data_IF_498122110043
#
_entry.id   IF_498122110043
#
_cell.length_a   1.000
_cell.length_b   1.000
_cell.length_c   1.000
_cell.angle_alpha   90.00
_cell.angle_beta   90.00
_cell.angle_gamma   90.00
#
_symmetry.space_group_name_H-M   'P 1'
#
loop_
_entity.id
_entity.type
_entity.pdbx_description
1 polymer ?
#
# COMPACT_ATOMS: atom_id res chain seq x y z
N UNK A 1 53.06 61.23 -15.89
CA UNK A 1 53.16 60.13 -15.20
C UNK A 1 51.94 59.31 -15.34
N UNK A 2 52.33 57.96 -15.88
CA UNK A 2 51.00 57.00 -16.39
C UNK A 2 51.94 55.56 -15.78
N UNK A 3 51.49 54.76 -15.07
CA UNK A 3 51.26 53.63 -14.86
C UNK A 3 49.89 53.64 -13.86
N UNK A 4 48.89 52.32 -14.41
CA UNK A 4 48.54 51.43 -12.96
C UNK A 4 47.74 50.66 -14.07
N UNK A 5 48.95 48.81 -14.64
CA UNK A 5 48.54 47.99 -15.26
C UNK A 5 47.72 47.41 -13.87
N UNK A 6 46.26 46.88 -14.81
CA UNK A 6 44.95 46.05 -13.99
C UNK A 6 46.08 44.20 -14.32
N UNK A 7 46.04 43.39 -13.27
CA UNK A 7 46.28 42.24 -13.62
C UNK A 7 45.34 41.21 -14.85
N UNK A 8 45.48 41.33 -15.34
CA UNK A 8 44.97 40.21 -16.59
C UNK A 8 45.93 39.02 -16.24
N UNK A 9 45.64 37.93 -15.23
CA UNK A 9 46.25 37.12 -15.20
C UNK A 9 45.63 35.62 -15.53
N UNK A 10 44.96 34.88 -16.20
CA UNK A 10 45.22 33.68 -16.88
C UNK A 10 44.34 32.66 -15.86
N UNK A 11 43.40 32.18 -17.08
CA UNK A 11 42.75 31.80 -16.83
C UNK A 11 43.71 30.01 -16.92
N UNK A 12 43.33 29.75 -15.70
CA UNK A 12 44.29 28.21 -16.03
C UNK A 12 43.18 27.07 -16.39
N UNK A 13 43.70 27.21 -18.22
CA UNK A 13 43.37 25.86 -18.76
C UNK A 13 43.47 24.91 -17.98
N UNK A 14 43.04 23.78 -17.15
CA UNK A 14 43.27 23.00 -16.92
C UNK A 14 43.17 22.26 -17.70
N UNK A 15 44.51 21.81 -18.78
CA UNK A 15 44.82 20.78 -19.48
C UNK A 15 44.88 19.62 -19.11
N UNK A 16 43.84 19.30 -18.81
CA UNK A 16 43.95 17.35 -18.74
C UNK A 16 44.36 17.14 -19.31
N UNK A 17 45.67 16.84 -19.20
CA UNK A 17 46.68 16.00 -20.03
C UNK A 17 46.11 14.67 -19.60
N UNK A 18 45.73 13.93 -20.41
CA UNK A 18 44.96 12.45 -21.14
C UNK A 18 46.63 12.13 -21.56
N UNK A 19 47.41 11.96 -20.39
CA UNK A 19 48.56 10.83 -20.44
C UNK A 19 47.71 9.51 -20.91
N UNK A 20 48.07 9.15 -21.83
CA UNK A 20 47.60 8.00 -22.50
C UNK A 20 48.31 6.63 -21.16
N UNK A 21 47.26 6.55 -20.32
CA UNK A 21 48.06 4.80 -19.71
C UNK A 21 47.46 4.28 -20.71
N UNK A 22 48.11 3.36 -21.33
CA UNK A 22 48.17 1.74 -21.91
C UNK A 22 46.89 1.22 -20.78
N UNK A 23 46.17 0.79 -21.63
CA UNK A 23 45.17 0.08 -21.12
C UNK A 23 45.64 -0.98 -20.51
N UNK A 24 45.55 -1.06 -18.89
CA UNK A 24 46.04 -2.18 -18.21
C UNK A 24 44.64 -2.94 -18.75
N UNK A 25 45.52 -4.10 -19.14
CA UNK A 25 44.34 -5.44 -19.58
C UNK A 25 43.35 -5.59 -18.65
N UNK A 26 43.75 -5.71 -17.05
CA UNK A 26 43.55 -6.42 -16.40
C UNK A 26 42.08 -5.49 -15.60
N UNK A 27 41.97 -3.69 -15.67
CA UNK A 27 40.98 -2.72 -15.71
C UNK A 27 40.31 -2.90 -17.10
N UNK A 28 40.63 -3.38 -18.16
CA UNK A 28 39.43 -2.97 -19.04
C UNK A 28 38.66 -4.14 -19.00
N UNK A 29 38.76 -5.45 -18.79
CA UNK A 29 38.18 -6.71 -18.96
C UNK A 29 37.40 -6.44 -17.26
N UNK A 30 37.73 -5.66 -15.75
CA UNK A 30 36.92 -5.43 -14.77
C UNK A 30 35.99 -4.55 -15.15
N UNK A 31 36.30 -3.79 -15.83
CA UNK A 31 35.09 -2.46 -16.44
C UNK A 31 33.93 -3.13 -17.44
N UNK A 32 34.54 -3.83 -18.23
CA UNK A 32 33.27 -5.11 -19.26
C UNK A 32 32.57 -5.42 -18.44
N UNK A 33 32.82 -6.24 -17.42
CA UNK A 33 32.07 -7.38 -16.60
C UNK A 33 31.30 -6.40 -15.68
N UNK A 34 32.03 -5.19 -15.18
CA UNK A 34 30.82 -4.08 -14.54
C UNK A 34 30.13 -3.31 -15.16
N UNK A 35 30.03 -3.06 -16.84
CA UNK A 35 28.66 -2.40 -17.48
C UNK A 35 27.75 -4.37 -17.62
N UNK A 36 28.18 -5.04 -18.21
CA UNK A 36 27.50 -6.47 -18.33
C UNK A 36 26.78 -6.59 -17.12
N UNK A 37 27.22 -6.73 -15.88
CA UNK A 37 26.17 -6.78 -14.53
C UNK A 37 25.07 -5.96 -14.67
N UNK A 38 25.58 -4.44 -14.74
CA UNK A 38 24.61 -3.32 -14.87
C UNK A 38 23.69 -3.29 -15.83
N UNK A 39 23.99 -4.01 -17.08
CA UNK A 39 23.05 -4.31 -18.17
C UNK A 39 21.94 -5.59 -17.48
N UNK A 40 22.72 -6.38 -16.93
CA UNK A 40 21.91 -7.31 -16.27
C UNK A 40 20.84 -7.24 -15.39
N UNK A 41 21.44 -6.53 -14.21
CA UNK A 41 20.65 -6.01 -13.42
C UNK A 41 19.22 -5.31 -14.06
N UNK A 42 19.90 -4.27 -14.59
CA UNK A 42 18.83 -2.81 -15.28
C UNK A 42 18.05 -4.37 -15.99
N UNK A 43 17.97 -5.02 -16.62
CA UNK A 43 16.97 -6.03 -17.47
C UNK A 43 16.21 -6.69 -16.38
N UNK A 44 16.98 -7.35 -15.38
CA UNK A 44 15.83 -7.63 -14.43
C UNK A 44 15.07 -6.99 -13.48
N UNK A 45 15.36 -5.73 -13.35
CA UNK A 45 14.66 -4.74 -12.72
C UNK A 45 13.75 -4.27 -13.51
N UNK A 46 13.46 -4.38 -15.29
CA UNK A 46 12.53 -4.01 -15.68
C UNK A 46 11.59 -4.53 -15.93
N UNK A 47 11.97 -6.79 -15.77
CA UNK A 47 11.02 -7.55 -16.01
C UNK A 47 10.61 -7.71 -14.72
N UNK A 48 10.94 -7.37 -13.36
CA UNK A 48 10.46 -7.05 -12.05
C UNK A 48 9.40 -6.36 -12.25
N UNK A 49 9.41 -4.94 -13.13
CA UNK A 49 8.54 -3.84 -13.27
C UNK A 49 7.28 -4.31 -14.24
N UNK A 50 7.50 -5.07 -14.88
CA UNK A 50 6.51 -5.50 -15.87
C UNK A 50 5.55 -6.76 -15.46
N UNK A 51 6.21 -7.56 -14.89
CA UNK A 51 5.71 -8.54 -14.42
C UNK A 51 5.12 -9.01 -12.83
N UNK A 52 5.70 -8.61 -11.98
CA UNK A 52 5.32 -8.41 -10.82
C UNK A 52 3.96 -7.84 -10.34
N UNK A 53 3.53 -6.89 -10.58
CA UNK A 53 2.19 -6.29 -10.56
C UNK A 53 1.21 -7.13 -11.01
N UNK A 54 1.27 -7.38 -12.40
CA UNK A 54 0.15 -8.50 -13.20
C UNK A 54 0.35 -9.98 -11.80
N UNK A 55 1.60 -10.70 -11.89
CA UNK A 55 1.30 -11.60 -11.15
C UNK A 55 0.52 -11.68 -9.28
N UNK A 56 1.15 -10.21 -8.56
CA UNK A 56 0.29 -10.14 -7.72
C UNK A 56 -1.21 -10.09 -7.71
N UNK A 57 -1.69 -9.12 -8.81
CA UNK A 57 -3.01 -9.39 -9.30
C UNK A 57 -3.66 -10.21 -9.14
N UNK A 58 -3.46 -11.43 -10.02
CA UNK A 58 -3.63 -12.56 -10.53
C UNK A 58 -3.70 -13.58 -9.43
N UNK A 59 -2.47 -13.31 -8.57
CA UNK A 59 -2.48 -14.35 -7.20
C UNK A 59 -4.01 -13.69 -6.21
N UNK A 60 -3.74 -12.76 -6.25
CA UNK A 60 -4.55 -12.05 -5.23
C UNK A 60 -6.25 -11.98 -5.64
N UNK A 61 -6.38 -11.71 -7.04
CA UNK A 61 -7.97 -12.54 -7.81
C UNK A 61 -8.01 -13.97 -7.51
N UNK A 62 -7.23 -14.91 -7.41
CA UNK A 62 -7.25 -16.34 -7.13
C UNK A 62 -8.18 -16.62 -5.92
N UNK A 63 -7.15 -15.67 -4.79
CA UNK A 63 -7.09 -15.76 -3.39
C UNK A 63 -8.25 -15.68 -3.08
N UNK A 64 -8.75 -14.25 -3.72
CA UNK A 64 -10.22 -13.40 -3.00
C UNK A 64 -11.35 -14.39 -3.14
N UNK A 65 -11.14 -14.73 -4.87
CA UNK A 65 -12.18 -15.52 -5.35
C UNK A 65 -12.58 -16.64 -4.59
N UNK A 66 -11.42 -17.62 -3.99
CA UNK A 66 -11.75 -19.03 -3.01
C UNK A 66 -11.82 -18.71 -1.64
N UNK A 67 -11.99 -17.15 -1.17
CA UNK A 67 -13.01 -16.62 -0.01
C UNK A 67 -13.85 -16.27 -0.37
N UNK A 68 -14.51 -16.14 -1.57
CA UNK A 68 -15.83 -15.26 -1.59
C UNK A 68 -16.93 -15.97 -0.55
N UNK A 69 -17.46 -15.41 0.06
CA UNK A 69 -18.66 -15.76 0.92
C UNK A 69 -19.71 -15.64 0.37
N UNK A 70 -19.96 -17.36 0.33
CA UNK A 70 -21.71 -17.49 -0.53
C UNK A 70 -22.90 -16.62 0.37
N UNK A 71 -23.45 -15.90 -0.57
CA UNK A 71 -24.01 -14.97 0.94
C UNK A 71 -25.16 -15.59 0.17
N UNK A 72 -26.66 -15.95 0.94
CA UNK A 72 -27.61 -16.32 0.32
C UNK A 72 -28.58 -14.94 -0.20
N UNK A 73 -29.40 -15.56 -1.45
CA UNK A 73 -29.14 -14.66 -2.29
C UNK A 73 -30.41 -13.40 -1.96
N UNK A 74 -30.05 -12.21 -2.43
CA UNK A 74 -30.95 -11.59 -2.41
C UNK A 74 -31.19 -10.84 -3.67
N UNK A 75 -32.11 -11.59 -4.26
CA UNK A 75 -32.43 -11.67 -5.43
C UNK A 75 -33.48 -10.13 -5.73
N UNK A 76 -31.93 -8.97 -5.88
CA UNK A 76 -32.78 -7.60 -5.52
C UNK A 76 -32.61 -7.22 -7.34
N UNK A 77 -33.34 -8.53 -7.76
CA UNK A 77 -34.05 -7.97 -9.69
C UNK A 77 -35.41 -6.84 -9.02
N UNK A 78 -34.56 -5.57 -9.02
CA UNK A 78 -35.04 -4.46 -9.11
C UNK A 78 -36.50 -3.85 -10.06
N UNK A 79 -37.52 -4.46 -10.21
CA UNK A 79 -38.44 -4.00 -11.30
C UNK A 79 -39.27 -3.10 -10.03
N UNK A 80 -40.00 -1.60 -10.82
CA UNK A 80 -40.65 -0.74 -9.96
C UNK A 80 -42.24 -1.16 -10.22
N UNK A 81 -42.77 -1.64 -9.76
CA UNK A 81 -44.46 -1.35 -9.51
C UNK A 81 -45.19 -1.39 -8.30
N UNK A 82 -46.25 -0.11 -8.20
CA UNK A 82 -46.75 0.31 -7.35
C UNK A 82 -48.13 -0.39 -7.22
N UNK A 83 -48.75 -0.11 -5.75
CA UNK A 83 -49.98 -0.50 -5.16
C UNK A 83 -50.62 -1.76 -4.54
N UNK A 84 -50.70 -1.63 -3.53
CA UNK A 84 -51.62 -1.92 -2.33
C UNK A 84 -52.02 -3.41 -1.68
N UNK A 85 -52.46 -3.39 -1.06
CA UNK A 85 -53.69 -4.24 0.04
C UNK A 85 -52.98 -5.52 0.72
N UNK A 86 -53.31 -5.14 2.37
CA UNK A 86 -53.12 -6.44 2.96
C UNK A 86 -53.45 -7.95 2.68
N UNK A 87 -52.92 -8.76 2.96
CA UNK A 87 -53.77 -9.45 3.48
C UNK A 87 -53.24 -11.10 4.72
N UNK A 88 -53.10 -11.30 5.78
CA UNK A 88 -52.90 -12.17 6.41
C UNK A 88 -53.15 -13.14 6.06
N UNK A 89 -52.54 -14.27 5.32
CA UNK A 89 -53.56 -15.63 5.57
C UNK A 89 -52.59 -16.89 5.66
N UNK A 90 -52.58 -17.46 6.98
CA UNK A 90 -51.73 -18.70 7.55
C UNK A 90 -52.69 -19.51 6.76
N UNK A 91 -51.34 -20.66 6.10
CA UNK A 91 -51.93 -22.02 5.88
C UNK A 91 -50.94 -22.72 5.54
N UNK A 92 -50.13 -24.11 7.04
CA UNK A 92 -50.00 -24.99 6.78
C UNK A 92 -48.86 -25.61 5.79
N UNK A 93 -47.95 -26.00 6.19
CA UNK A 93 -46.99 -27.13 5.56
C UNK A 93 -47.68 -28.12 4.62
N UNK A 94 -47.01 -28.50 3.76
CA UNK A 94 -46.46 -29.83 2.30
C UNK A 94 -45.19 -29.93 3.24
N UNK A 95 -44.78 -30.98 3.68
CA UNK A 95 -43.43 -31.97 3.86
C UNK A 95 -42.93 -32.40 2.16
N UNK A 96 -42.08 -32.09 1.72
CA UNK A 96 -41.18 -33.44 0.57
C UNK A 96 -39.45 -33.68 1.15
N UNK A 97 -39.17 -33.96 1.86
CA UNK A 97 -37.88 -34.99 2.02
C UNK A 97 -36.82 -34.63 0.83
N UNK A 98 -35.94 -33.97 1.65
CA UNK A 98 -34.63 -34.84 1.95
C UNK A 98 -34.17 -34.69 2.72
N UNK A 99 -34.18 -35.67 3.58
CA UNK A 99 -33.81 -36.20 4.87
C UNK A 99 -32.02 -36.09 4.13
N UNK A 100 -31.21 -35.34 4.94
CA UNK A 100 -29.61 -34.95 4.59
C UNK A 100 -29.43 -33.88 4.47
N UNK A 101 -28.74 -33.78 5.84
CA UNK A 101 -27.89 -32.82 6.97
C UNK A 101 -28.86 -31.17 7.67
N UNK A 102 -29.27 -31.68 8.67
CA UNK A 102 -29.54 -30.82 9.28
C UNK A 102 -27.83 -30.22 10.22
N UNK A 103 -27.17 -31.14 10.13
CA UNK A 103 -25.72 -31.56 10.63
C UNK A 103 -24.96 -30.42 10.10
N UNK A 104 -25.12 -29.66 8.55
CA UNK A 104 -24.39 -28.90 7.83
C UNK A 104 -24.39 -27.35 8.52
N UNK A 105 -25.38 -27.02 8.82
CA UNK A 105 -25.98 -25.90 9.24
C UNK A 105 -25.66 -25.52 10.32
N UNK A 106 -25.93 -26.30 11.19
CA UNK A 106 -25.48 -26.18 13.13
C UNK A 106 -24.36 -25.92 13.28
N UNK A 107 -23.00 -26.89 11.82
CA UNK A 107 -21.52 -26.60 12.38
C UNK A 107 -21.17 -25.46 11.59
N UNK A 108 -21.70 -25.22 10.25
CA UNK A 108 -21.33 -23.84 9.40
C UNK A 108 -21.36 -22.72 11.18
N UNK A 109 -22.35 -22.60 11.43
CA UNK A 109 -23.09 -21.59 12.71
C UNK A 109 -22.05 -21.54 13.84
N UNK A 110 -21.46 -23.06 14.74
CA UNK A 110 -20.76 -22.89 15.61
C UNK A 110 -19.21 -22.48 14.88
N UNK A 111 -18.75 -23.03 14.03
CA UNK A 111 -17.52 -22.52 13.14
C UNK A 111 -17.50 -20.85 13.31
N UNK A 112 -18.83 -20.09 12.87
CA UNK A 112 -18.97 -18.72 12.75
C UNK A 112 -19.16 -18.22 14.01
N UNK A 113 -19.58 -19.21 15.12
CA UNK A 113 -19.36 -18.27 16.29
C UNK A 113 -17.49 -18.94 16.78
N UNK A 114 -16.65 -19.74 16.93
CA UNK A 114 -15.46 -19.66 17.08
C UNK A 114 -14.79 -18.30 16.40
N UNK A 115 -14.72 -18.49 14.59
CA UNK A 115 -14.05 -17.48 14.35
C UNK A 115 -14.83 -15.82 15.08
N UNK A 116 -15.89 -16.08 15.42
CA UNK A 116 -16.08 -14.45 16.48
C UNK A 116 -15.53 -14.10 17.24
N UNK A 117 -15.39 -15.11 18.08
CA UNK A 117 -14.94 -15.32 19.39
C UNK A 117 -12.63 -14.92 19.13
N UNK A 118 -12.64 -15.80 18.18
CA UNK A 118 -10.97 -15.25 17.74
C UNK A 118 -10.62 -14.17 17.29
N UNK A 119 -11.70 -13.44 16.48
CA UNK A 119 -11.16 -12.22 16.14
C UNK A 119 -11.59 -11.21 17.02
N UNK A 120 -12.66 -11.28 17.96
CA UNK A 120 -13.14 -10.22 19.06
C UNK A 120 -11.36 -10.14 19.98
N UNK A 121 -11.27 -11.49 20.73
CA UNK A 121 -9.81 -12.24 21.00
C UNK A 121 -8.37 -11.59 20.78
N UNK A 122 -8.34 -11.69 19.28
CA UNK A 122 -7.26 -10.75 18.36
C UNK A 122 -7.25 -9.59 18.48
N UNK A 123 -8.51 -8.54 18.29
CA UNK A 123 -8.39 -6.94 18.66
C UNK A 123 -8.64 -6.97 20.11
N UNK A 124 -8.63 -7.66 21.08
CA UNK A 124 -8.63 -7.43 22.37
C UNK A 124 -6.83 -7.40 22.59
N UNK A 125 -6.81 -8.31 22.12
CA UNK A 125 -4.85 -8.42 22.12
C UNK A 125 -4.10 -7.51 21.81
N UNK A 126 -4.79 -6.82 20.13
CA UNK A 126 -4.28 -5.69 19.52
C UNK A 126 -4.27 -3.78 20.14
N UNK A 127 -5.21 -3.98 21.33
CA UNK A 127 -5.92 -2.49 21.83
C UNK A 127 -4.78 -1.53 22.64
N UNK A 128 -4.11 -3.10 23.66
CA UNK A 128 -3.34 -2.17 24.18
C UNK A 128 -2.11 -1.36 23.41
N UNK A 129 -1.70 -1.88 22.44
CA UNK A 129 -0.66 -1.33 21.55
C UNK A 129 -1.22 0.02 20.81
N UNK A 130 -2.80 0.03 19.83
CA UNK A 130 -3.04 1.23 19.62
C UNK A 130 -3.50 2.13 20.76
N UNK A 131 -4.10 1.88 21.93
CA UNK A 131 -4.01 2.80 22.97
C UNK A 131 -2.68 3.21 23.34
N UNK A 132 -1.75 2.65 23.41
CA UNK A 132 -0.09 3.06 23.66
C UNK A 132 0.64 4.41 22.70
N UNK A 133 -0.17 4.04 21.36
CA UNK A 133 0.41 4.68 20.00
C UNK A 133 -0.57 6.21 20.13
N UNK A 134 -1.84 5.82 20.31
CA UNK A 134 -2.60 7.27 20.30
C UNK A 134 -2.37 7.89 21.41
N UNK A 135 -1.77 7.39 23.03
CA UNK A 135 -1.17 8.21 23.99
C UNK A 135 -0.05 9.00 23.32
N UNK A 136 1.16 8.22 22.76
CA UNK A 136 2.27 8.91 21.99
C UNK A 136 2.22 9.87 21.28
N UNK A 137 1.07 9.73 20.11
CA UNK A 137 0.70 10.62 19.28
C UNK A 137 0.02 12.08 20.15
N UNK A 138 -0.74 12.21 20.73
CA UNK A 138 -1.36 12.82 21.54
C UNK A 138 -0.19 14.01 22.39
N UNK A 139 0.83 13.02 23.20
CA UNK A 139 2.10 13.71 23.78
C UNK A 139 2.94 14.12 22.78
N UNK A 140 2.85 14.17 21.62
CA UNK A 140 3.50 14.69 20.79
C UNK A 140 3.16 16.06 19.74
N UNK A 141 1.66 15.98 19.93
CA UNK A 141 0.97 17.19 19.62
C UNK A 141 0.94 18.22 20.70
N UNK A 142 0.77 17.84 21.88
CA UNK A 142 1.11 18.52 23.35
C UNK A 142 2.34 19.56 23.03
N UNK A 143 3.29 18.72 22.85
CA UNK A 143 4.69 19.40 22.52
C UNK A 143 4.78 20.12 21.53
N UNK A 144 3.98 20.04 20.30
CA UNK A 144 4.10 20.68 19.55
C UNK A 144 3.42 22.54 19.47
N UNK A 145 2.15 21.98 20.39
CA UNK A 145 1.45 23.11 21.02
C UNK A 145 1.73 23.72 21.70
N UNK A 146 2.85 23.19 22.74
CA UNK A 146 3.55 24.31 23.48
C UNK A 146 4.80 24.83 22.97
N UNK A 147 5.31 24.04 22.12
CA UNK A 147 6.21 25.24 21.21
C UNK A 147 5.13 25.94 20.16
N UNK A 148 5.47 27.20 20.73
CA UNK A 148 5.59 28.65 20.05
C UNK A 148 6.36 29.00 18.84
N UNK A 149 6.13 27.89 18.02
CA UNK A 149 7.56 27.57 17.08
C UNK A 149 7.11 28.98 16.49
N UNK A 150 8.07 29.31 15.58
CA UNK A 150 8.92 29.86 14.26
C UNK A 150 8.07 29.50 13.24
N UNK A 151 7.07 29.31 13.13
CA UNK A 151 6.39 28.98 11.59
C UNK A 151 6.98 29.69 10.69
N UNK A 152 7.39 28.90 9.75
CA UNK A 152 8.23 29.84 8.66
C UNK A 152 7.29 30.60 7.95
N UNK A 153 7.84 32.18 7.36
CA UNK A 153 6.90 33.19 7.28
C UNK A 153 5.46 32.85 5.66
N UNK A 154 6.59 31.37 5.34
CA UNK A 154 5.26 31.22 3.96
C UNK A 154 4.06 30.19 4.09
N UNK A 155 4.16 29.37 5.59
CA UNK A 155 3.52 28.84 6.64
C UNK A 155 1.96 29.54 6.77
N UNK A 156 2.38 30.88 7.09
CA UNK A 156 1.59 31.11 7.88
C UNK A 156 0.35 32.29 7.11
N UNK A 157 -0.83 31.49 7.36
CA UNK A 157 -1.93 32.16 7.10
C UNK A 157 -2.19 34.15 7.69
N UNK A 158 -2.25 34.60 6.32
CA UNK A 158 -2.55 35.93 6.06
C UNK A 158 -3.49 36.55 7.24
N UNK A 159 -3.45 37.09 7.97
CA UNK A 159 -4.33 38.09 8.88
C UNK A 159 -5.65 38.61 8.19
N UNK A 160 -6.53 38.29 8.00
CA UNK A 160 -7.45 39.23 7.09
C UNK A 160 -7.56 40.34 8.11
N UNK A 161 -8.08 41.55 8.14
CA UNK A 161 -8.05 42.33 9.39
C UNK A 161 -9.40 42.66 8.99
#
# INVERSE_FOLDING_TARGET
MALSNGPSTRDAHVDIRISGSEPQPELEDDLEKLESDLHKMAQKILEYRTTLPDQLKATLVTVLSSQRPILPGTELDSDPGPSDERCNSDSRQVESIRDGSKADGEQKNSEKIILLKDKISANIAAMPLVLKRLRECISRMEKLDSCNGIIHPAFKRRKDS
#
